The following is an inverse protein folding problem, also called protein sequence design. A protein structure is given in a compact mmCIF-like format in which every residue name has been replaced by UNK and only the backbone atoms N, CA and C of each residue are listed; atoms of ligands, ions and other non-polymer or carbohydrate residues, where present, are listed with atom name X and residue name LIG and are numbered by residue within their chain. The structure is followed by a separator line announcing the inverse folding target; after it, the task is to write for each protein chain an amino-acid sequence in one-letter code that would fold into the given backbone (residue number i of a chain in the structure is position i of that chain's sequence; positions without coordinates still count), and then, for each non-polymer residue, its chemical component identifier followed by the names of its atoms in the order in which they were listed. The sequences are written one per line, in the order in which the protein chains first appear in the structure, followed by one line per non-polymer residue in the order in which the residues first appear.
data_IF_492850633879
#
_entry.id   IF_492850633879
#
_cell.length_a   1.000
_cell.length_b   1.000
_cell.length_c   1.000
_cell.angle_alpha   90.00
_cell.angle_beta   90.00
_cell.angle_gamma   90.00
#
_symmetry.space_group_name_H-M   'P 1'
#
loop_
_entity.id
_entity.type
_entity.pdbx_description
1 polymer ?
#
# COMPACT_ATOMS: atom_id res chain seq x y z
N UNK A 1 -14.03 -12.70 -13.37
CA UNK A 1 -14.34 -12.59 -14.87
C UNK A 1 -13.59 -14.39 -15.42
N UNK A 2 -13.84 -14.77 -15.98
CA UNK A 2 -13.08 -15.67 -16.74
C UNK A 2 -11.69 -15.10 -17.08
N UNK A 3 -10.57 -15.51 -17.43
CA UNK A 3 -9.17 -15.72 -17.62
C UNK A 3 -9.17 -15.78 -19.71
N UNK A 4 -8.27 -14.61 -19.98
CA UNK A 4 -8.17 -14.80 -21.31
C UNK A 4 -7.93 -16.47 -21.75
N UNK A 5 -6.77 -17.11 -21.22
CA UNK A 5 -6.54 -18.44 -21.45
C UNK A 5 -7.50 -19.46 -21.15
N UNK A 6 -8.38 -19.12 -20.21
CA UNK A 6 -9.59 -19.99 -20.99
C UNK A 6 -10.48 -20.19 -21.56
N UNK A 7 -10.85 -18.71 -21.98
CA UNK A 7 -11.79 -18.41 -23.08
C UNK A 7 -11.18 -18.60 -24.35
N UNK A 8 -10.35 -18.73 -24.54
CA UNK A 8 -8.97 -19.49 -25.45
C UNK A 8 -9.20 -21.16 -26.16
N UNK A 9 -9.42 -21.81 -24.43
CA UNK A 9 -10.15 -22.98 -24.65
C UNK A 9 -11.17 -23.23 -25.97
N UNK A 10 -11.04 -24.48 -27.21
CA UNK A 10 -12.41 -24.58 -27.93
C UNK A 10 -13.52 -25.13 -27.28
N UNK A 11 -13.43 -25.70 -25.74
CA UNK A 11 -14.22 -26.25 -25.33
C UNK A 11 -15.50 -25.38 -24.17
N UNK A 12 -14.71 -23.94 -24.01
CA UNK A 12 -15.47 -23.09 -23.55
C UNK A 12 -15.56 -22.43 -24.44
N UNK A 13 -15.07 -21.99 -25.76
CA UNK A 13 -16.02 -21.35 -26.82
C UNK A 13 -16.83 -22.10 -27.35
N UNK A 14 -17.23 -23.01 -27.64
CA UNK A 14 -17.96 -23.82 -27.88
C UNK A 14 -19.38 -24.03 -27.04
N UNK A 15 -19.15 -23.99 -26.01
CA UNK A 15 -20.27 -23.43 -24.39
C UNK A 15 -20.81 -22.47 -24.52
N UNK A 16 -19.96 -21.32 -25.21
CA UNK A 16 -20.27 -19.68 -25.07
C UNK A 16 -21.42 -19.87 -26.05
N UNK A 17 -20.64 -19.87 -27.41
CA UNK A 17 -21.67 -20.62 -28.54
C UNK A 17 -22.92 -20.80 -28.33
N UNK A 18 -22.81 -21.81 -28.05
CA UNK A 18 -24.76 -22.73 -27.37
C UNK A 18 -25.38 -21.52 -27.11
N UNK A 19 -25.10 -21.41 -25.71
CA UNK A 19 -25.57 -20.44 -24.63
C UNK A 19 -26.13 -18.61 -25.63
N UNK A 20 -24.90 -18.38 -26.71
CA UNK A 20 -25.42 -17.26 -26.61
C UNK A 20 -25.97 -17.36 -28.08
N UNK A 21 -26.18 -18.42 -28.68
CA UNK A 21 -27.20 -18.78 -29.66
C UNK A 21 -28.71 -19.32 -29.07
N UNK A 22 -28.78 -19.84 -28.28
CA UNK A 22 -30.23 -19.90 -26.78
C UNK A 22 -30.87 -18.32 -26.42
N UNK A 23 -29.95 -17.44 -26.57
CA UNK A 23 -30.21 -16.18 -26.15
C UNK A 23 -31.03 -15.48 -27.90
N UNK A 24 -30.08 -15.57 -28.68
CA UNK A 24 -29.98 -15.16 -29.67
C UNK A 24 -31.47 -15.54 -31.00
N UNK A 25 -31.78 -17.03 -30.24
CA UNK A 25 -32.40 -17.60 -31.32
C UNK A 25 -34.17 -17.25 -30.97
N UNK A 26 -34.75 -16.79 -30.09
CA UNK A 26 -35.80 -16.27 -29.64
C UNK A 26 -35.92 -15.05 -30.34
N UNK A 27 -34.92 -14.11 -30.27
CA UNK A 27 -35.31 -12.89 -30.78
C UNK A 27 -34.83 -12.58 -32.22
N UNK A 28 -34.33 -13.42 -32.86
CA UNK A 28 -34.58 -13.76 -34.39
C UNK A 28 -35.76 -14.02 -34.65
N UNK A 29 -36.22 -14.90 -33.84
CA UNK A 29 -37.98 -15.27 -34.76
C UNK A 29 -38.67 -14.33 -34.43
N UNK A 30 -38.92 -13.12 -33.78
CA UNK A 30 -39.29 -11.80 -33.17
C UNK A 30 -39.63 -10.89 -34.59
N UNK A 31 -38.48 -10.76 -34.87
CA UNK A 31 -37.63 -9.88 -36.46
C UNK A 31 -38.17 -10.48 -37.66
N UNK A 32 -38.76 -11.48 -37.99
CA UNK A 32 -39.04 -12.34 -39.08
C UNK A 32 -39.26 -11.24 -40.43
N UNK A 33 -38.11 -10.95 -40.75
CA UNK A 33 -38.36 -10.17 -42.36
C UNK A 33 -37.15 -9.12 -42.36
N UNK A 34 -36.11 -8.94 -41.79
CA UNK A 34 -35.20 -8.20 -42.05
C UNK A 34 -33.88 -7.94 -41.41
N UNK A 35 -33.44 -8.83 -40.66
CA UNK A 35 -32.31 -9.43 -39.95
C UNK A 35 -31.37 -10.48 -41.26
N UNK A 36 -30.05 -9.65 -41.62
CA UNK A 36 -29.11 -10.62 -42.21
C UNK A 36 -28.67 -12.19 -40.89
N UNK A 37 -28.88 -13.51 -41.68
CA UNK A 37 -28.31 -14.43 -40.77
C UNK A 37 -26.89 -14.57 -39.80
N UNK A 38 -26.90 -13.69 -38.66
CA UNK A 38 -25.86 -12.92 -37.94
C UNK A 38 -25.09 -14.08 -37.38
N UNK A 39 -23.83 -14.71 -37.94
CA UNK A 39 -22.84 -15.38 -37.39
C UNK A 39 -22.62 -15.68 -35.87
N UNK A 40 -22.80 -16.30 -35.22
CA UNK A 40 -22.62 -16.47 -33.88
C UNK A 40 -21.63 -16.77 -33.97
N UNK A 41 -21.19 -17.80 -33.82
CA UNK A 41 -19.50 -18.38 -33.84
C UNK A 41 -18.61 -17.42 -34.48
N UNK A 42 -18.26 -16.33 -35.67
CA UNK A 42 -17.52 -15.45 -35.51
C UNK A 42 -17.83 -13.97 -34.82
N UNK A 43 -18.91 -13.79 -34.14
CA UNK A 43 -19.07 -12.51 -33.04
C UNK A 43 -18.65 -13.31 -32.09
N UNK A 44 -18.38 -14.45 -32.04
CA UNK A 44 -17.84 -14.96 -30.43
C UNK A 44 -16.53 -14.72 -30.21
N UNK A 45 -15.82 -15.70 -31.34
CA UNK A 45 -14.36 -15.19 -31.88
C UNK A 45 -14.08 -13.80 -31.61
N UNK A 46 -14.71 -13.19 -32.67
CA UNK A 46 -14.64 -11.64 -32.49
C UNK A 46 -14.37 -10.99 -31.18
N UNK A 47 -15.46 -11.45 -30.44
CA UNK A 47 -15.09 -10.98 -28.70
C UNK A 47 -14.76 -11.25 -28.50
N UNK A 48 -14.00 -12.81 -28.15
CA UNK A 48 -13.06 -12.68 -27.98
C UNK A 48 -11.58 -12.34 -28.04
N UNK A 49 -11.47 -12.20 -29.21
CA UNK A 49 -10.02 -11.69 -29.62
C UNK A 49 -10.39 -10.10 -29.25
N UNK A 50 -11.13 -9.41 -29.27
CA UNK A 50 -10.96 -8.16 -28.73
C UNK A 50 -10.95 -8.04 -27.20
N UNK A 51 -11.68 -8.79 -26.61
CA UNK A 51 -11.25 -8.97 -25.12
C UNK A 51 -9.84 -8.94 -25.00
N UNK A 52 -9.52 -10.08 -25.23
CA UNK A 52 -7.63 -10.98 -25.12
C UNK A 52 -6.93 -9.44 -25.37
N UNK A 53 -7.52 -8.44 -26.41
CA UNK A 53 -6.79 -7.20 -26.67
C UNK A 53 -6.40 -6.12 -25.90
N UNK A 54 -7.90 -6.02 -25.23
CA UNK A 54 -8.72 -4.63 -24.72
C UNK A 54 -8.06 -5.40 -23.19
N UNK A 55 -7.67 -6.36 -22.43
CA UNK A 55 -7.44 -6.93 -21.20
C UNK A 55 -6.01 -7.34 -20.56
N UNK A 56 -5.35 -6.93 -19.47
CA UNK A 56 -4.60 -7.61 -18.64
C UNK A 56 -4.81 -8.44 -17.68
N UNK A 57 -4.74 -9.69 -17.71
CA UNK A 57 -5.58 -10.51 -16.62
C UNK A 57 -4.12 -10.64 -15.46
N UNK A 58 -4.96 -9.43 -14.77
CA UNK A 58 -4.46 -9.65 -13.15
C UNK A 58 -4.48 -10.89 -12.18
N UNK A 59 -3.55 -11.25 -11.90
CA UNK A 59 -4.43 -12.70 -10.36
C UNK A 59 -4.94 -11.69 -9.34
N UNK A 60 -5.85 -12.27 -8.95
CA UNK A 60 -6.17 -11.93 -7.41
C UNK A 60 -5.61 -12.68 -6.52
N UNK A 61 -4.70 -11.78 -5.49
CA UNK A 61 -3.81 -12.66 -5.09
C UNK A 61 -4.36 -11.45 -3.40
N UNK A 62 -4.20 -12.43 -2.65
CA UNK A 62 -5.22 -11.75 -0.96
C UNK A 62 -4.29 -12.71 -0.11
N UNK A 63 -3.34 -11.54 0.39
CA UNK A 63 -2.33 -12.06 1.57
C UNK A 63 -2.99 -12.19 2.71
N UNK A 64 -3.27 -13.27 3.80
CA UNK A 64 -3.21 -13.78 5.09
C UNK A 64 -2.49 -13.99 6.14
N UNK A 65 -2.62 -13.45 7.17
CA UNK A 65 -1.73 -13.62 8.26
C UNK A 65 -2.25 -15.01 8.62
N UNK A 66 -1.02 -15.84 9.02
CA UNK A 66 -1.00 -17.05 9.35
C UNK A 66 -0.25 -17.02 10.73
N UNK A 67 -1.03 -18.10 11.53
CA UNK A 67 -0.22 -18.03 12.66
C UNK A 67 -0.11 -17.08 13.89
N UNK A 68 0.59 -16.92 14.77
CA UNK A 68 0.41 -16.05 16.01
C UNK A 68 0.85 -14.26 15.27
N UNK A 69 -0.29 -13.85 15.62
CA UNK A 69 0.01 -11.72 15.90
C UNK A 69 0.97 -11.71 16.85
N UNK A 70 2.25 -11.74 16.37
CA UNK A 70 2.92 -10.63 17.72
C UNK A 70 2.62 -9.63 17.57
N UNK A 71 1.92 -8.49 18.59
CA UNK A 71 1.53 -7.07 18.77
C UNK A 71 2.56 -6.50 19.54
N UNK A 72 2.87 -5.27 18.50
CA UNK A 72 4.01 -4.76 19.70
C UNK A 72 4.14 -3.40 19.69
N UNK A 73 5.44 -2.69 20.02
CA UNK A 73 5.93 -1.30 19.87
C UNK A 73 6.66 -1.38 19.42
N UNK A 74 7.62 -0.45 18.27
CA UNK A 74 8.95 -0.13 17.94
C UNK A 74 9.78 0.39 18.77
N UNK A 75 10.90 0.21 19.32
CA UNK A 75 11.74 1.07 19.74
C UNK A 75 11.67 2.78 19.24
N UNK A 76 11.76 3.94 20.11
CA UNK A 76 11.74 5.15 19.61
C UNK A 76 12.08 6.20 20.35
N UNK A 77 12.16 7.40 19.77
CA UNK A 77 12.63 8.26 20.99
C UNK A 77 11.51 9.75 21.67
N UNK A 78 11.34 9.67 22.46
CA UNK A 78 10.21 11.08 22.79
C UNK A 78 10.94 11.96 22.51
N UNK A 79 10.19 12.86 21.75
CA UNK A 79 10.17 14.46 22.00
C UNK A 79 9.72 14.92 23.13
N UNK A 80 10.99 15.16 23.70
CA UNK A 80 10.52 16.27 25.03
C UNK A 80 10.61 17.50 25.19
N UNK A 81 11.16 18.17 24.04
CA UNK A 81 11.57 19.37 23.90
C UNK A 81 10.38 20.37 24.55
N UNK A 82 8.61 20.48 23.93
CA UNK A 82 8.10 21.19 24.52
C UNK A 82 7.97 20.65 26.34
N UNK A 83 8.45 19.62 27.02
CA UNK A 83 7.71 19.05 27.88
C UNK A 83 8.39 20.03 28.91
N UNK A 84 7.92 20.99 29.84
CA UNK A 84 8.59 21.91 31.04
C UNK A 84 7.85 21.77 31.95
N UNK A 85 7.81 20.38 32.98
CA UNK A 85 7.09 20.51 34.26
C UNK A 85 7.68 21.53 35.06
N UNK A 86 6.97 21.28 36.03
CA UNK A 86 7.75 22.25 37.68
C UNK A 86 7.45 21.34 39.37
N UNK A 87 7.90 21.10 39.85
CA UNK A 87 7.68 20.96 41.10
C UNK A 87 6.45 21.78 41.62
N UNK A 88 5.55 21.47 42.75
CA UNK A 88 4.87 21.95 43.19
C UNK A 88 4.96 22.00 44.60
N UNK A 89 4.49 22.71 45.44
CA UNK A 89 4.74 22.70 47.16
C UNK A 89 4.36 21.87 47.30
N UNK A 90 4.88 21.03 48.72
CA UNK A 90 4.57 19.65 49.12
C UNK A 90 3.49 19.49 49.58
N UNK A 91 2.63 21.10 50.17
CA UNK A 91 1.59 20.68 50.80
C UNK A 91 0.48 20.25 49.66
N UNK A 92 0.60 20.95 48.40
CA UNK A 92 -0.22 20.59 47.11
C UNK A 92 0.31 18.94 46.99
N UNK A 93 1.05 18.81 46.90
CA UNK A 93 1.90 17.16 46.57
C UNK A 93 0.71 15.82 47.56
N UNK A 94 1.21 16.18 49.08
CA UNK A 94 0.33 15.37 49.92
C UNK A 94 -0.96 15.88 50.09
N UNK A 95 -1.51 16.98 49.11
CA UNK A 95 -3.35 16.30 49.07
C UNK A 95 -3.18 15.85 48.09
N UNK A 96 -2.54 15.63 46.84
CA UNK A 96 -2.80 15.48 45.34
C UNK A 96 -2.70 13.66 46.10
N UNK A 97 -1.41 13.27 46.62
CA UNK A 97 -1.57 12.15 46.79
C UNK A 97 -2.15 10.88 47.74
N UNK A 98 -2.86 11.81 49.16
CA UNK A 98 -3.85 11.52 49.68
C UNK A 98 -5.46 11.21 49.09
N UNK A 99 -5.69 12.22 47.82
CA UNK A 99 -6.82 12.12 47.51
C UNK A 99 -6.46 11.09 46.66
N UNK A 100 -5.47 10.67 45.58
CA UNK A 100 -5.03 9.49 44.76
C UNK A 100 -5.25 8.09 45.87
N UNK A 101 -4.47 8.13 47.00
CA UNK A 101 -4.61 7.32 48.09
C UNK A 101 -6.14 7.07 48.48
N UNK A 102 -7.23 7.73 48.37
CA UNK A 102 -8.53 7.38 48.79
C UNK A 102 -9.22 6.80 47.63
N UNK A 103 -8.75 7.12 46.43
CA UNK A 103 -9.12 6.41 45.52
C UNK A 103 -8.55 5.05 45.27
N UNK A 104 -7.40 4.70 45.38
CA UNK A 104 -6.57 3.83 45.25
C UNK A 104 -7.09 2.57 46.55
N UNK A 105 -7.65 2.86 47.57
CA UNK A 105 -8.25 2.11 48.61
C UNK A 105 -9.11 1.92 48.46
N UNK A 106 -10.19 2.89 47.78
CA UNK A 106 -11.74 2.09 46.87
C UNK A 106 -11.50 1.11 45.99
N UNK A 107 -10.19 1.47 45.01
CA UNK A 107 -9.58 0.03 44.41
C UNK A 107 -9.11 -1.37 45.03
N UNK A 108 -8.62 -1.26 45.78
CA UNK A 108 -7.60 -2.21 46.59
C UNK A 108 -6.12 -2.17 46.26
N UNK A 109 -5.75 -1.06 45.63
CA UNK A 109 -4.33 -0.76 46.05
C UNK A 109 -3.96 0.09 46.70
N UNK A 110 -2.65 -0.28 47.33
CA UNK A 110 -2.36 0.96 48.42
C UNK A 110 -1.24 1.56 47.98
N UNK A 111 -0.59 2.90 48.07
CA UNK A 111 0.44 3.84 47.70
C UNK A 111 1.84 2.85 47.92
N UNK A 112 2.76 2.96 46.85
CA UNK A 112 3.48 1.88 46.99
C UNK A 112 4.94 3.39 47.00
N UNK A 113 5.92 3.59 47.75
CA UNK A 113 6.97 4.13 46.96
C UNK A 113 8.09 2.98 46.28
N UNK A 114 8.17 3.97 44.83
CA UNK A 114 8.57 3.00 44.00
C UNK A 114 10.41 3.15 44.34
N UNK A 115 11.17 1.76 43.82
CA UNK A 115 12.71 2.09 44.07
C UNK A 115 13.60 2.45 43.25
N UNK A 116 12.90 2.87 42.13
CA UNK A 116 13.64 3.79 40.61
C UNK A 116 12.48 4.68 40.52
N UNK A 117 13.27 5.61 40.33
CA UNK A 117 12.17 6.93 39.19
C UNK A 117 11.57 6.49 38.06
N UNK A 118 12.02 5.68 37.73
CA UNK A 118 11.61 5.23 36.00
C UNK A 118 9.91 4.56 36.38
N UNK A 119 9.88 3.42 37.79
CA UNK A 119 8.67 2.63 37.94
C UNK A 119 7.42 3.84 38.81
N UNK A 120 7.73 5.46 38.53
CA UNK A 120 6.40 5.93 38.91
C UNK A 120 5.69 5.91 37.91
N UNK A 121 6.41 6.19 36.22
CA UNK A 121 5.92 6.03 34.92
C UNK A 121 5.84 4.84 34.19
N UNK A 122 6.26 3.86 34.67
CA UNK A 122 6.17 2.35 34.50
C UNK A 122 4.91 1.81 34.57
N UNK A 123 5.03 1.82 35.75
CA UNK A 123 3.34 1.28 36.68
C UNK A 123 2.34 2.18 36.16
N UNK A 124 2.25 3.14 35.80
CA UNK A 124 1.31 4.07 34.88
C UNK A 124 0.98 3.55 33.29
N UNK A 125 2.38 2.81 32.84
CA UNK A 125 1.86 2.52 31.55
C UNK A 125 1.50 0.94 31.59
N UNK A 126 1.77 0.44 33.09
CA UNK A 126 1.27 -1.14 32.64
C UNK A 126 -0.20 -1.16 32.62
N UNK A 127 -0.66 -0.61 33.52
CA UNK A 127 -2.22 -0.16 33.83
C UNK A 127 -3.13 0.04 32.56
N UNK A 128 -2.21 0.12 31.04
CA UNK A 128 -3.33 0.52 29.87
C UNK A 128 -3.33 -1.15 29.66
N UNK A 129 -4.82 -1.59 28.94
CA UNK A 129 -4.90 -3.15 29.12
C UNK A 129 -3.88 -3.37 27.33
N UNK A 130 -3.37 -2.29 26.41
CA UNK A 130 -2.90 -2.51 25.07
C UNK A 130 -1.25 -2.64 25.82
N UNK A 131 -0.88 -2.53 27.20
CA UNK A 131 0.37 -3.08 27.16
C UNK A 131 0.57 -4.35 27.68
N UNK A 132 1.52 -5.25 27.29
CA UNK A 132 1.65 -6.24 27.95
C UNK A 132 3.41 -6.19 28.36
N UNK A 133 3.46 -5.90 30.02
CA UNK A 133 4.47 -6.04 31.01
C UNK A 133 5.94 -7.08 29.90
N UNK A 134 5.29 -8.35 30.16
CA UNK A 134 6.82 -9.02 29.38
C UNK A 134 6.96 -9.08 28.21
N UNK A 135 6.32 -8.43 27.30
CA UNK A 135 6.63 -8.16 26.30
C UNK A 135 7.59 -6.88 26.02
N UNK A 136 7.42 -5.83 26.68
CA UNK A 136 7.76 -4.45 26.41
C UNK A 136 8.58 -4.19 27.45
N UNK A 137 8.74 -5.01 28.43
CA UNK A 137 9.57 -4.55 30.08
C UNK A 137 10.58 -2.88 29.22
N UNK A 138 11.60 -3.72 28.32
CA UNK A 138 12.43 -2.99 27.87
C UNK A 138 12.47 -1.49 27.32
N UNK A 139 11.46 -1.54 26.57
CA UNK A 139 10.80 -0.01 26.01
C UNK A 139 10.22 0.81 26.85
N UNK A 140 9.81 0.14 27.87
CA UNK A 140 8.90 0.74 28.80
C UNK A 140 9.65 1.79 29.78
N UNK A 141 11.12 0.82 30.19
CA UNK A 141 12.32 1.40 30.51
C UNK A 141 13.07 2.55 30.16
N UNK A 142 13.18 2.43 29.05
CA UNK A 142 13.98 3.21 28.13
C UNK A 142 13.18 4.18 28.05
N UNK A 143 11.91 4.43 27.20
CA UNK A 143 11.16 5.81 27.53
C UNK A 143 11.13 6.46 28.74
N UNK A 144 10.61 5.56 30.10
CA UNK A 144 10.80 6.42 31.30
C UNK A 144 11.90 6.45 31.88
N UNK A 145 12.93 5.90 31.71
CA UNK A 145 14.60 6.94 31.46
C UNK A 145 14.86 7.96 30.42
N UNK A 146 14.23 8.22 29.29
CA UNK A 146 14.07 9.20 28.59
C UNK A 146 13.56 10.25 29.24
N UNK A 147 12.94 10.41 30.00
CA UNK A 147 11.62 11.17 30.70
C UNK A 147 12.39 11.70 31.92
N UNK A 148 13.16 10.80 32.63
CA UNK A 148 13.93 10.83 34.18
C UNK A 148 15.03 12.10 33.76
N UNK A 149 15.99 11.67 32.62
CA UNK A 149 16.59 12.16 32.25
C UNK A 149 16.92 13.91 31.43
N UNK A 150 15.05 13.70 30.45
CA UNK A 150 14.98 15.14 30.50
C UNK A 150 14.56 16.02 31.94
N UNK A 151 14.02 15.21 32.50
CA UNK A 151 13.73 16.18 34.45
C UNK A 151 14.91 16.60 34.67
N UNK A 152 15.91 15.67 34.74
CA UNK A 152 17.38 15.87 35.51
C UNK A 152 18.30 17.07 34.97
N UNK A 153 17.56 17.54 33.40
CA UNK A 153 18.44 18.19 32.46
C UNK A 153 18.24 20.06 32.97
N UNK A 154 16.76 19.92 33.60
CA UNK A 154 16.56 21.54 34.07
C UNK A 154 15.80 21.40 35.61
N UNK A 155 15.95 20.35 36.25
CA UNK A 155 15.49 20.33 37.63
C UNK A 155 16.69 20.65 38.30
N UNK A 156 16.62 21.05 39.65
CA UNK A 156 17.54 21.49 40.52
C UNK A 156 18.26 20.12 40.63
N UNK A 157 17.38 19.26 41.80
CA UNK A 157 17.68 18.07 42.33
C UNK A 157 16.90 16.93 42.51
N UNK A 158 17.38 15.91 43.09
CA UNK A 158 16.51 14.35 42.82
C UNK A 158 14.46 14.35 43.19
N UNK A 159 14.90 15.56 44.23
CA UNK A 159 14.15 15.67 45.01
C UNK A 159 12.61 16.64 44.41
N UNK A 160 12.96 17.59 43.71
CA UNK A 160 12.36 18.21 42.33
C UNK A 160 11.65 16.96 41.63
N UNK A 161 12.55 16.34 41.32
CA UNK A 161 12.42 15.26 40.24
C UNK A 161 11.27 14.28 40.48
N UNK A 162 11.66 13.44 41.57
CA UNK A 162 10.83 13.13 42.89
C UNK A 162 9.62 13.64 42.56
N UNK A 163 9.40 15.17 42.88
CA UNK A 163 8.30 15.94 43.42
C UNK A 163 7.63 15.60 41.58
N UNK A 164 7.74 15.84 40.57
CA UNK A 164 7.51 16.07 39.78
C UNK A 164 6.82 14.78 38.95
N UNK A 165 7.63 14.02 39.23
CA UNK A 165 7.31 12.13 38.64
C UNK A 165 5.95 12.18 39.62
N UNK A 166 6.17 12.18 40.79
CA UNK A 166 4.96 11.80 41.80
C UNK A 166 3.73 12.44 41.61
N UNK A 167 3.67 14.30 41.05
CA UNK A 167 2.71 15.20 41.19
C UNK A 167 2.24 15.23 39.93
N UNK A 168 3.02 14.75 38.52
CA UNK A 168 2.51 14.94 36.90
C UNK A 168 2.65 13.86 36.56
N UNK A 169 2.30 12.37 37.56
CA UNK A 169 2.60 11.14 36.84
C UNK A 169 1.74 10.63 35.79
N UNK A 170 0.28 11.14 35.82
CA UNK A 170 -0.77 11.04 34.90
C UNK A 170 -0.10 11.36 33.71
N UNK A 171 0.02 12.63 33.60
CA UNK A 171 0.06 13.22 32.69
C UNK A 171 1.48 12.73 31.51
N UNK A 172 2.40 12.32 32.47
CA UNK A 172 4.04 11.45 31.85
C UNK A 172 2.60 10.19 31.11
N UNK A 173 2.67 9.73 31.98
CA UNK A 173 2.09 7.97 31.11
C UNK A 173 0.79 8.65 30.21
N UNK A 174 0.48 9.49 29.97
CA UNK A 174 -0.83 9.25 29.29
C UNK A 174 0.41 10.10 27.59
N UNK A 175 1.48 10.86 28.06
CA UNK A 175 1.75 11.11 27.00
C UNK A 175 2.96 10.61 26.06
N UNK A 176 3.14 9.61 27.06
CA UNK A 176 4.03 8.29 26.45
C UNK A 176 3.74 7.40 25.33
N UNK A 177 2.46 6.77 26.42
CA UNK A 177 1.08 5.78 25.91
C UNK A 177 0.29 6.45 24.42
N UNK A 178 0.50 7.70 24.35
CA UNK A 178 -0.11 8.61 23.14
C UNK A 178 1.26 8.71 22.17
N UNK A 179 2.69 8.42 22.11
CA UNK A 179 3.44 8.27 21.26
C UNK A 179 3.94 7.23 20.88
N UNK A 180 3.39 5.78 22.23
CA UNK A 180 3.77 4.41 21.60
C UNK A 180 2.37 4.17 20.60
N UNK A 181 1.42 4.57 21.17
CA UNK A 181 0.34 4.63 19.70
C UNK A 181 0.81 4.91 18.07
N UNK A 182 1.88 5.49 18.14
CA UNK A 182 1.95 6.20 16.88
C UNK A 182 3.49 5.19 16.18
N UNK A 183 3.74 4.08 17.41
CA UNK A 183 4.42 3.15 17.19
C UNK A 183 4.36 1.70 17.27
N UNK A 184 3.16 1.79 17.33
CA UNK A 184 2.60 0.12 17.35
C UNK A 184 2.78 -1.01 15.96
N UNK A 185 2.64 -1.49 16.11
CA UNK A 185 3.28 -2.70 14.63
C UNK A 185 2.22 -4.17 15.37
N UNK A 186 1.54 -4.40 14.36
CA UNK A 186 1.25 -5.75 14.17
C UNK A 186 2.20 -6.66 13.00
N UNK A 187 2.82 -7.64 13.87
CA UNK A 187 3.39 -8.42 12.97
C UNK A 187 3.07 -10.07 13.26
N UNK A 188 2.56 -10.37 12.12
CA UNK A 188 2.17 -11.83 11.66
C UNK A 188 3.50 -13.16 11.81
N UNK A 189 3.24 -14.05 12.29
CA UNK A 189 4.99 -15.01 12.35
C UNK A 189 5.21 -15.23 10.95
N UNK A 190 3.52 -15.67 9.95
CA UNK A 190 3.75 -15.78 8.86
C UNK A 190 2.60 -15.33 8.75
N UNK A 191 2.76 -15.10 6.94
CA UNK A 191 1.83 -14.50 5.97
C UNK A 191 1.37 -15.41 4.55
N UNK A 192 0.14 -16.53 4.18
CA UNK A 192 -0.06 -17.31 3.19
C UNK A 192 -0.88 -16.36 2.14
N UNK A 193 0.04 -16.67 0.91
CA UNK A 193 -0.72 -15.98 -0.36
C UNK A 193 -1.61 -16.63 -0.37
N UNK A 194 -2.55 -16.45 -0.94
CA UNK A 194 -3.98 -16.99 -1.63
C UNK A 194 -4.15 -16.59 -2.98
N UNK A 195 -4.18 -17.15 -4.06
CA UNK A 195 -4.62 -16.36 -4.96
C UNK A 195 -6.03 -17.13 -5.30
N UNK A 196 -7.36 -16.25 -4.61
CA UNK A 196 -8.34 -16.23 -5.32
C UNK A 196 -9.06 -16.44 -6.54
N UNK A 197 -9.55 -17.98 -6.97
CA UNK A 197 -10.16 -17.44 -8.12
C UNK A 197 -10.64 -16.80 -9.11
N UNK A 198 -10.17 -15.81 -9.84
CA UNK A 198 -10.43 -15.23 -10.75
C UNK A 198 -9.57 -13.47 -11.22
N UNK A 199 -9.49 -13.17 -12.00
CA UNK A 199 -8.92 -11.89 -12.49
C UNK A 199 -9.12 -10.09 -11.77
N UNK A 200 -8.62 -9.58 -11.22
CA UNK A 200 -8.60 -8.23 -11.08
C UNK A 200 -9.16 -7.41 -12.11
N UNK A 201 -10.43 -6.93 -12.01
CA UNK A 201 -11.06 -5.68 -13.05
C UNK A 201 -10.43 -4.62 -12.68
N UNK A 202 -9.77 -3.67 -13.86
CA UNK A 202 -9.21 -2.54 -13.21
C UNK A 202 -10.74 -2.09 -14.36
N UNK A 203 -11.11 -0.20 -13.77
CA UNK A 203 -12.25 0.20 -14.74
C UNK A 203 -11.21 1.66 -15.10
N UNK A 204 -11.88 1.83 -16.20
CA UNK A 204 -11.35 3.31 -16.82
C UNK A 204 -11.35 4.22 -15.66
N UNK A 205 -10.84 5.01 -15.38
CA UNK A 205 -10.94 6.68 -14.59
C UNK A 205 -11.60 7.68 -15.44
N UNK A 206 -12.67 8.05 -14.90
CA UNK A 206 -13.51 9.19 -15.45
C UNK A 206 -12.31 10.36 -14.64
N UNK A 207 -12.54 11.36 -16.06
CA UNK A 207 -11.40 12.40 -15.49
C UNK A 207 -12.58 13.91 -16.08
N UNK A 208 -12.72 14.77 -15.17
CA UNK A 208 -12.94 15.99 -14.94
C UNK A 208 -12.20 16.77 -15.61
N UNK A 209 -12.50 17.59 -16.86
CA UNK A 209 -11.72 18.53 -16.92
C UNK A 209 -12.64 19.77 -18.02
N UNK A 210 -11.85 20.93 -17.79
CA UNK A 210 -12.53 22.39 -17.96
C UNK A 210 -12.72 22.28 -19.69
N UNK A 211 -13.75 22.48 -20.04
CA UNK A 211 -13.90 22.68 -21.79
C UNK A 211 -12.94 23.13 -22.64
N UNK A 212 -11.63 23.67 -22.09
CA UNK A 212 -10.91 24.55 -22.62
C UNK A 212 -9.36 23.43 -22.83
N UNK A 213 -9.58 22.26 -21.82
CA UNK A 213 -8.19 21.78 -21.57
C UNK A 213 -8.60 20.31 -22.92
N UNK A 214 -7.84 20.21 -23.57
CA UNK A 214 -7.83 19.44 -24.89
C UNK A 214 -6.66 18.03 -23.87
N UNK A 215 -6.94 16.83 -24.16
CA UNK A 215 -5.68 16.22 -23.73
C UNK A 215 -4.82 16.37 -24.96
N UNK A 216 -3.53 16.26 -24.56
CA UNK A 216 -2.14 16.34 -25.35
C UNK A 216 -1.62 15.01 -25.79
N UNK A 217 -1.43 15.37 -26.81
CA UNK A 217 -0.50 14.13 -27.13
C UNK A 217 0.34 13.74 -26.17
N UNK A 218 0.57 12.33 -26.05
CA UNK A 218 2.03 12.10 -24.70
C UNK A 218 3.09 12.30 -25.13
N UNK A 219 3.24 12.46 -26.30
CA UNK A 219 4.77 12.24 -27.24
C UNK A 219 4.97 13.35 -26.66
N UNK A 220 4.56 14.67 -26.85
CA UNK A 220 4.81 16.27 -26.58
C UNK A 220 5.05 16.80 -25.62
N UNK A 221 6.40 17.58 -25.72
CA UNK A 221 7.65 17.40 -24.35
C UNK A 221 6.73 18.58 -23.55
N UNK A 222 6.64 18.19 -22.27
CA UNK A 222 5.75 18.84 -21.38
C UNK A 222 6.97 20.16 -21.23
N UNK A 223 6.65 21.58 -20.86
CA UNK A 223 7.33 22.86 -20.70
C UNK A 223 7.73 22.64 -19.23
N UNK A 224 6.27 23.00 -18.73
CA UNK A 224 6.34 23.37 -17.30
C UNK A 224 5.72 21.93 -16.85
N UNK A 225 7.01 21.76 -16.27
CA UNK A 225 6.83 19.78 -15.26
C UNK A 225 6.15 20.15 -14.40
N UNK A 226 5.56 21.15 -13.81
CA UNK A 226 4.52 21.22 -12.18
C UNK A 226 3.32 20.73 -12.68
N UNK A 227 2.72 21.67 -13.45
CA UNK A 227 1.64 21.20 -14.20
C UNK A 227 1.37 19.75 -14.76
N UNK A 228 1.97 18.92 -14.99
CA UNK A 228 1.87 17.70 -15.05
C UNK A 228 0.94 16.81 -14.70
N UNK A 229 0.58 17.65 -13.67
CA UNK A 229 -0.21 16.24 -12.54
C UNK A 229 -1.94 16.78 -12.60
N UNK A 230 -2.06 18.05 -13.59
CA UNK A 230 -3.13 18.60 -14.00
C UNK A 230 -3.40 18.43 -15.78
N UNK A 231 -2.90 17.45 -16.38
CA UNK A 231 -2.73 17.51 -17.54
C UNK A 231 -3.45 16.07 -18.09
N UNK A 232 -4.23 15.88 -19.26
CA UNK A 232 -4.50 15.04 -19.51
C UNK A 232 -4.02 14.51 -20.71
N UNK A 233 -3.29 13.32 -20.72
CA UNK A 233 -2.63 12.82 -22.28
C UNK A 233 -3.47 11.72 -23.19
N UNK A 234 -3.55 12.01 -24.87
CA UNK A 234 -3.77 10.87 -25.04
C UNK A 234 -2.91 10.75 -26.41
N UNK A 235 -3.49 9.77 -27.69
CA UNK A 235 -2.58 9.37 -28.35
C UNK A 235 -2.04 8.14 -28.64
N UNK A 236 -2.08 7.49 -27.39
CA UNK A 236 -1.82 6.13 -26.98
C UNK A 236 -2.05 4.92 -27.70
N UNK A 237 -1.22 4.10 -28.49
CA UNK A 237 -1.89 2.59 -29.06
C UNK A 237 -1.67 1.74 -28.46
N UNK A 238 -1.01 1.36 -27.40
CA UNK A 238 -1.01 0.71 -26.29
C UNK A 238 -1.14 0.15 -24.82
N UNK A 239 -1.59 1.51 -24.84
CA UNK A 239 -2.45 1.88 -23.26
C UNK A 239 -3.82 1.24 -23.93
N UNK A 240 -4.12 0.48 -22.61
CA UNK A 240 -5.85 -0.07 -22.45
C UNK A 240 -6.86 1.21 -22.52
N UNK A 241 -6.72 2.13 -21.74
CA UNK A 241 -7.39 3.61 -21.99
C UNK A 241 -6.91 4.60 -23.31
N UNK A 242 -7.48 5.45 -23.77
CA UNK A 242 -7.26 6.49 -24.72
C UNK A 242 -6.94 7.38 -24.07
N UNK A 243 -7.11 8.12 -22.83
CA UNK A 243 -6.53 9.34 -21.76
C UNK A 243 -6.20 8.49 -20.54
N UNK A 244 -4.73 9.50 -20.06
CA UNK A 244 -4.16 9.38 -18.71
C UNK A 244 -3.91 10.39 -18.11
N UNK A 245 -3.76 10.33 -17.13
CA UNK A 245 -2.59 11.04 -16.03
C UNK A 245 -1.68 10.67 -15.37
N UNK A 246 -0.50 11.23 -15.57
CA UNK A 246 0.53 11.13 -15.10
C UNK A 246 1.20 11.81 -13.83
N UNK A 247 1.70 11.56 -13.00
CA UNK A 247 2.03 12.13 -11.50
C UNK A 247 3.16 12.75 -11.65
N UNK A 248 3.71 12.48 -12.39
CA UNK A 248 5.26 13.29 -12.87
C UNK A 248 5.41 12.90 -14.78
N UNK A 249 6.89 13.95 -14.84
CA UNK A 249 7.28 13.49 -16.19
C UNK A 249 7.72 12.36 -16.70
N UNK A 250 8.31 11.71 -15.13
CA UNK A 250 9.21 10.78 -15.84
C UNK A 250 8.29 9.08 -16.18
N UNK A 251 6.69 9.56 -15.28
CA UNK A 251 6.26 8.27 -15.44
C UNK A 251 5.42 8.74 -17.11
N UNK A 252 4.84 9.53 -17.89
CA UNK A 252 4.86 10.08 -19.21
C UNK A 252 5.98 9.67 -20.15
N UNK A 253 7.19 9.87 -20.12
CA UNK A 253 8.32 9.67 -20.11
C UNK A 253 8.20 7.94 -20.25
N UNK A 254 8.25 7.16 -19.32
CA UNK A 254 7.88 5.57 -19.47
C UNK A 254 6.65 5.39 -19.83
N UNK A 255 5.45 6.13 -20.53
CA UNK A 255 4.98 5.47 -21.00
C UNK A 255 5.14 5.82 -22.64
N UNK A 256 6.07 6.75 -22.61
CA UNK A 256 6.72 6.84 -24.35
C UNK A 256 7.60 5.94 -24.22
N UNK A 257 8.68 5.04 -23.76
CA UNK A 257 9.15 3.72 -24.18
C UNK A 257 8.37 2.43 -24.27
N UNK A 258 7.19 2.42 -23.39
CA UNK A 258 6.43 1.52 -23.46
C UNK A 258 5.91 1.39 -24.73
N UNK A 259 5.10 2.52 -25.67
CA UNK A 259 4.71 2.90 -26.71
C UNK A 259 5.48 2.51 -27.85
N UNK A 260 6.93 2.77 -27.97
CA UNK A 260 8.01 2.47 -28.67
C UNK A 260 8.39 0.91 -28.80
N UNK A 261 8.21 0.37 -27.85
CA UNK A 261 9.05 -0.40 -27.39
C UNK A 261 8.18 -1.83 -28.86
N UNK A 262 8.88 -2.52 -28.93
CA UNK A 262 8.16 -3.82 -30.05
C UNK A 262 7.87 -5.21 -29.68
N UNK A 263 8.36 -5.18 -27.97
CA UNK A 263 7.91 -6.28 -27.63
C UNK A 263 7.00 -5.95 -26.54
N UNK A 264 6.46 -4.87 -26.10
CA UNK A 264 5.50 -4.64 -25.61
C UNK A 264 3.68 -4.67 -26.11
N UNK A 265 2.77 -4.95 -25.65
CA UNK A 265 1.72 -5.35 -26.29
C UNK A 265 0.74 -4.61 -26.11
N UNK A 266 0.76 -4.23 -24.34
CA UNK A 266 -0.60 -3.53 -24.15
C UNK A 266 0.51 -3.10 -22.84
N UNK A 267 -0.42 -1.74 -22.23
CA UNK A 267 -0.13 -1.34 -21.14
C UNK A 267 -1.43 -0.31 -20.36
N UNK A 268 -1.42 -0.55 -19.01
CA UNK A 268 -2.12 0.48 -18.02
C UNK A 268 -1.63 1.08 -17.05
N UNK A 269 -1.94 2.06 -16.41
CA UNK A 269 -1.93 3.46 -15.43
C UNK A 269 -2.72 2.51 -14.76
N UNK A 270 -2.59 1.92 -13.77
CA UNK A 270 -4.33 1.78 -12.77
C UNK A 270 -4.66 2.62 -12.09
N UNK A 271 -6.15 2.69 -11.64
CA UNK A 271 -6.37 3.91 -10.90
C UNK A 271 -5.98 3.57 -9.63
N UNK A 272 -6.05 4.99 -8.65
CA UNK A 272 -5.95 5.08 -7.18
C UNK A 272 -7.00 4.12 -6.26
N UNK A 273 -6.61 3.01 -6.04
CA UNK A 273 -7.28 1.90 -5.42
C UNK A 273 -7.81 1.01 -6.15
N UNK A 274 -7.52 0.59 -7.21
CA UNK A 274 -7.80 -0.14 -7.98
C UNK A 274 -6.74 -1.45 -8.05
N UNK A 275 -5.98 -1.09 -8.07
CA UNK A 275 -4.22 -2.36 -7.79
C UNK A 275 -3.90 -2.17 -6.51
N UNK A 276 -4.10 -2.94 -5.33
CA UNK A 276 -3.12 -3.02 -3.94
C UNK A 276 -2.26 -3.73 -3.45
N UNK A 277 -1.32 -3.78 -3.56
CA UNK A 277 -0.05 -4.40 -2.74
C UNK A 277 -0.10 -4.54 -1.74
N UNK A 278 -0.06 -5.45 -0.08
CA UNK A 278 0.05 -5.26 0.73
C UNK A 278 1.15 -5.52 1.07
N UNK A 279 2.18 -4.25 1.72
CA UNK A 279 3.56 -4.55 2.14
C UNK A 279 4.23 -4.30 3.67
N UNK A 280 3.26 -4.03 4.03
CA UNK A 280 3.62 -3.53 5.89
C UNK A 280 2.25 -3.60 6.96
N UNK A 281 1.55 -5.00 7.00
CA UNK A 281 0.29 -4.69 8.72
C UNK A 281 -0.71 -4.87 7.58
N UNK A 282 -1.38 -3.42 7.83
CA UNK A 282 -2.64 -3.07 6.55
C UNK A 282 -1.93 -2.03 6.06
N UNK A 283 -0.90 -1.74 5.44
CA UNK A 283 -0.52 -0.39 4.30
C UNK A 283 -0.41 -1.56 2.91
N UNK A 284 -0.73 -0.76 2.09
CA UNK A 284 -0.63 -0.80 1.10
C UNK A 284 -0.14 -0.06 0.19
N UNK A 285 0.28 -1.00 -1.16
CA UNK A 285 1.02 0.22 -2.05
C UNK A 285 0.54 0.01 -3.48
N UNK A 286 0.69 0.63 -4.81
CA UNK A 286 0.12 0.68 -5.78
C UNK A 286 0.99 0.79 -6.86
N UNK A 287 0.97 -0.11 -7.98
CA UNK A 287 2.25 0.42 -8.85
C UNK A 287 1.78 1.34 -10.01
N UNK A 288 2.74 2.01 -10.66
CA UNK A 288 2.58 2.97 -11.32
C UNK A 288 2.00 2.31 -12.78
N UNK A 289 2.45 0.72 -12.97
CA UNK A 289 2.02 0.79 -13.85
C UNK A 289 1.73 -0.71 -14.55
N UNK A 290 1.02 -0.98 -14.86
CA UNK A 290 0.87 -2.76 -15.61
C UNK A 290 1.37 -2.71 -17.11
N UNK A 291 2.29 -3.83 -17.30
CA UNK A 291 2.78 -4.05 -18.81
C UNK A 291 2.80 -5.18 -19.38
N UNK A 292 2.33 -5.82 -20.18
CA UNK A 292 2.38 -6.63 -21.11
C UNK A 292 2.99 -6.96 -22.14
N UNK A 293 3.94 -8.15 -22.12
CA UNK A 293 5.15 -8.08 -23.53
C UNK A 293 4.59 -9.59 -24.30
N UNK A 294 5.64 -9.87 -24.90
CA UNK A 294 5.07 -10.86 -25.70
C UNK A 294 5.20 -12.13 -24.69
N UNK A 295 6.52 -12.46 -23.89
CA UNK A 295 6.73 -13.32 -23.14
C UNK A 295 6.45 -13.43 -21.60
N UNK A 296 6.50 -11.95 -21.41
CA UNK A 296 5.89 -11.55 -19.34
C UNK A 296 5.35 -10.36 -19.51
N UNK A 297 4.81 -10.16 -18.26
CA UNK A 297 3.65 -8.95 -17.90
C UNK A 297 5.06 -8.42 -16.44
N UNK A 298 4.59 -7.32 -16.11
CA UNK A 298 5.52 -6.71 -15.21
C UNK A 298 4.33 -6.00 -14.48
N UNK A 299 4.79 -5.82 -13.31
CA UNK A 299 4.35 -4.18 -12.24
C UNK A 299 5.77 -3.11 -12.55
N UNK A 300 5.55 -2.14 -12.50
CA UNK A 300 7.24 -1.03 -12.94
C UNK A 300 6.20 0.41 -11.81
N UNK A 301 7.07 0.81 -11.29
CA UNK A 301 7.48 1.68 -10.43
C UNK A 301 8.25 2.38 -10.88
N UNK A 302 7.99 4.37 -10.99
CA UNK A 302 9.05 4.52 -11.35
C UNK A 302 9.62 5.76 -10.09
N UNK A 303 10.83 5.70 -9.67
CA UNK A 303 11.06 6.40 -8.78
C UNK A 303 12.23 7.74 -8.60
N UNK A 304 12.27 8.64 -7.92
CA UNK A 304 13.19 9.71 -7.68
C UNK A 304 14.83 8.77 -7.35
N UNK A 305 15.79 8.84 -8.10
CA UNK A 305 17.35 7.73 -8.03
C UNK A 305 17.46 8.11 -6.55
N UNK A 306 17.04 9.48 -5.89
CA UNK A 306 17.51 9.14 -4.36
C UNK A 306 16.88 8.91 -3.38
N UNK A 307 15.42 8.54 -3.74
CA UNK A 307 14.60 7.77 -3.42
C UNK A 307 14.69 6.20 -3.19
N UNK A 308 15.36 5.97 -4.00
CA UNK A 308 15.22 4.09 -4.59
C UNK A 308 15.56 3.27 -3.11
N UNK A 309 16.35 3.78 -2.43
CA UNK A 309 17.12 3.07 -1.50
C UNK A 309 16.48 3.55 0.14
N UNK A 310 15.64 4.02 -0.16
CA UNK A 310 14.85 4.32 1.38
C UNK A 310 14.26 3.19 1.31
N UNK A 311 13.63 3.10 3.19
CA UNK A 311 13.41 2.09 3.60
C UNK A 311 12.10 1.55 2.98
N UNK A 312 11.27 2.36 3.15
CA UNK A 312 9.88 1.72 2.33
C UNK A 312 9.67 1.86 1.02
N UNK A 313 10.52 2.30 0.36
CA UNK A 313 10.39 1.93 -1.09
C UNK A 313 10.88 0.53 -1.35
N UNK A 314 12.16 0.17 -0.54
CA UNK A 314 12.80 -1.34 -0.40
C UNK A 314 11.51 -2.35 0.16
N UNK A 315 10.95 -1.74 1.01
CA UNK A 315 10.00 -2.49 1.38
C UNK A 315 8.54 -2.59 1.12
N UNK A 316 8.25 -1.98 -0.84
CA UNK A 316 7.02 -2.08 -1.03
C UNK A 316 7.69 -2.75 -2.34
N UNK A 317 8.92 -2.38 -2.77
CA UNK A 317 9.94 -3.18 -4.23
C UNK A 317 9.93 -4.91 -3.46
N UNK A 318 9.95 -5.13 -2.36
CA UNK A 318 10.25 -6.66 -1.69
C UNK A 318 8.74 -7.43 -1.59
N UNK A 319 7.36 -6.30 -1.16
CA UNK A 319 6.23 -7.01 -1.26
C UNK A 319 5.44 -7.05 -2.86
N UNK A 320 6.56 -6.48 -3.59
CA UNK A 320 5.55 -6.32 -5.18
C UNK A 320 6.29 -7.51 -5.63
N UNK A 321 7.45 -7.97 -5.35
CA UNK A 321 8.42 -8.80 -6.01
C UNK A 321 7.64 -10.06 -5.62
N UNK A 322 7.24 -10.36 -4.42
CA UNK A 322 6.85 -11.71 -4.04
C UNK A 322 5.24 -12.24 -4.22
N UNK A 323 4.42 -10.81 -4.45
CA UNK A 323 3.25 -10.36 -5.50
C UNK A 323 3.25 -11.08 -6.91
N UNK A 324 4.63 -10.53 -7.12
CA UNK A 324 5.10 -11.23 -8.83
C UNK A 324 5.38 -12.39 -8.92
N UNK A 325 5.87 -13.32 -8.00
CA UNK A 325 6.46 -14.61 -7.47
C UNK A 325 4.71 -15.12 -7.83
N UNK A 326 3.83 -14.90 -6.88
CA UNK A 326 2.77 -16.12 -6.35
C UNK A 326 2.09 -15.62 -7.91
N UNK A 327 2.17 -14.93 -8.15
CA UNK A 327 1.46 -14.46 -9.85
C UNK A 327 1.66 -15.10 -10.85
N UNK A 328 3.10 -15.45 -10.85
CA UNK A 328 3.97 -16.07 -11.44
C UNK A 328 3.73 -17.82 -11.87
N UNK A 329 3.78 -17.93 -10.40
CA UNK A 329 3.39 -19.82 -10.13
C UNK A 329 1.90 -20.21 -10.46
N UNK A 330 0.81 -19.15 -10.18
CA UNK A 330 -0.44 -19.01 -10.49
C UNK A 330 -0.83 -18.93 -12.14
N UNK A 331 0.02 -18.05 -12.83
CA UNK A 331 -0.06 -17.95 -14.47
C UNK A 331 0.08 -18.70 -15.03
N UNK A 332 1.58 -19.80 -14.47
CA UNK A 332 1.91 -20.45 -15.78
C UNK A 332 1.36 -21.48 -15.43
N UNK A 333 0.91 -22.32 -14.40
CA UNK A 333 -0.27 -23.34 -14.09
C UNK A 333 -1.48 -23.29 -14.98
N UNK A 334 -1.66 -22.29 -14.83
CA UNK A 334 -3.10 -21.86 -16.13
C UNK A 334 -2.92 -21.17 -17.81
N UNK A 335 -1.49 -21.67 -17.94
CA UNK A 335 -1.30 -21.38 -19.35
C UNK A 335 -0.83 -19.90 -19.10
N UNK A 336 -1.20 -18.79 -18.35
CA UNK A 336 -0.66 -17.41 -18.80
C UNK A 336 1.17 -17.26 -18.29
N UNK A 337 1.56 -15.97 -18.81
CA UNK A 337 2.82 -15.67 -18.64
C UNK A 337 3.48 -15.52 -17.34
N UNK A 338 4.69 -15.02 -17.28
CA UNK A 338 5.41 -14.71 -15.62
C UNK A 338 5.09 -13.24 -15.53
N UNK A 339 5.39 -13.40 -14.24
CA UNK A 339 5.31 -11.63 -13.92
C UNK A 339 6.89 -11.48 -13.50
N UNK A 340 7.05 -10.14 -13.26
CA UNK A 340 8.33 -9.05 -12.93
C UNK A 340 7.61 -8.33 -12.14
N UNK A 341 8.61 -7.67 -11.04
CA UNK A 341 8.93 -6.50 -10.41
C UNK A 341 10.08 -5.34 -10.76
N UNK A 342 9.31 -4.18 -11.52
CA UNK A 342 10.61 -3.61 -11.83
C UNK A 342 10.38 -1.90 -10.94
N UNK A 343 11.51 -1.69 -10.45
CA UNK A 343 11.35 -0.57 -9.60
C UNK A 343 12.60 0.48 -10.31
N UNK A 344 12.00 1.24 -11.28
CA UNK A 344 13.21 1.71 -12.13
C UNK A 344 13.18 3.54 -11.76
N UNK A 345 14.77 3.58 -11.83
CA UNK A 345 14.72 5.08 -11.36
C UNK A 345 14.94 6.11 -12.03
N UNK A 346 14.60 6.70 -12.12
CA UNK A 346 13.73 8.23 -13.36
C UNK A 346 14.89 8.33 -14.56
N UNK A 347 16.41 9.01 -13.51
CA UNK A 347 17.53 9.13 -14.54
C UNK A 347 18.02 8.21 -15.55
N UNK A 348 17.33 7.15 -15.42
CA UNK A 348 17.50 5.91 -16.49
C UNK A 348 16.38 5.78 -17.22
N UNK A 349 15.44 6.78 -17.36
CA UNK A 349 14.18 6.69 -18.23
C UNK A 349 14.98 7.49 -19.42
N UNK A 350 15.01 7.08 -20.37
CA UNK A 350 15.52 7.71 -22.00
C UNK A 350 14.28 7.45 -23.22
N UNK A 351 13.92 8.04 -24.21
CA UNK A 351 13.33 7.91 -24.52
C UNK A 351 13.00 7.07 -25.83
N UNK A 352 14.71 6.64 -26.18
CA UNK A 352 15.15 5.75 -26.60
C UNK A 352 15.51 4.05 -26.19
N UNK A 353 15.31 3.92 -24.98
CA UNK A 353 14.86 2.88 -24.26
C UNK A 353 13.78 1.78 -24.44
N UNK A 354 14.20 0.69 -24.32
CA UNK A 354 13.34 -0.55 -24.05
C UNK A 354 12.73 -0.84 -22.77
N UNK A 355 11.67 -1.52 -22.46
CA UNK A 355 11.85 -2.63 -21.11
C UNK A 355 12.90 -3.35 -20.76
N UNK A 356 12.98 -3.96 -21.93
CA UNK A 356 14.21 -4.60 -21.12
C UNK A 356 15.27 -4.38 -21.11
N UNK A 357 15.60 -3.09 -21.57
CA UNK A 357 16.80 -2.68 -21.35
C UNK A 357 16.77 -1.66 -20.06
N UNK A 358 15.43 -0.85 -19.48
CA UNK A 358 15.37 -0.61 -18.28
C UNK A 358 15.38 -1.60 -16.83
N UNK A 359 15.17 -3.19 -17.25
CA UNK A 359 14.95 -4.29 -16.82
C UNK A 359 16.18 -4.34 -15.79
N UNK A 360 17.61 -3.72 -16.73
CA UNK A 360 18.82 -4.40 -16.39
C UNK A 360 19.14 -3.05 -15.49
N UNK A 361 18.70 -2.10 -15.11
CA UNK A 361 18.73 -0.90 -14.15
C UNK A 361 18.02 -0.62 -13.11
N UNK A 362 17.15 -1.88 -12.78
CA UNK A 362 15.91 -2.19 -12.04
C UNK A 362 16.40 -2.51 -10.67
N UNK A 363 16.53 -1.76 -9.38
CA UNK A 363 17.25 -1.67 -8.38
C UNK A 363 16.37 -2.61 -7.23
N UNK A 364 15.38 -3.14 -7.51
CA UNK A 364 14.25 -4.26 -6.73
C UNK A 364 14.44 -5.45 -7.21
#
# INVERSE_FOLDING_TARGET
MPRSADLNKPEIQEKIVVKVKEIITPAQKELEGTVEQVNVDEIVAKTIALRNELTIDIPRITVQPVGDVKRGYREFKLDLASVRLQPVDNEILIQELHRRKQVRLMSGTGIVTEARLEDYVVRGLIDFDDICYDDHAELLYDLAGQVVAHLRSYLKDETEVLNVLQYHQQALVNLIHSRMKDHYEEKATAYESYVSGGITTLRANSYSVPEEEIARDFRVPVTDKQDIRRMLFCGFGKCLYPVQKFDSNWERRFAVVLENDRDVLKWIKPAKGQLRIYYAGDETYEPDFVVETKTARFLCETKAANEVNAEDVQAKARAAAEWCSHATAHDLEHGGKPWTYLLIPHDVIADNMTLRGLASHSRG
#
